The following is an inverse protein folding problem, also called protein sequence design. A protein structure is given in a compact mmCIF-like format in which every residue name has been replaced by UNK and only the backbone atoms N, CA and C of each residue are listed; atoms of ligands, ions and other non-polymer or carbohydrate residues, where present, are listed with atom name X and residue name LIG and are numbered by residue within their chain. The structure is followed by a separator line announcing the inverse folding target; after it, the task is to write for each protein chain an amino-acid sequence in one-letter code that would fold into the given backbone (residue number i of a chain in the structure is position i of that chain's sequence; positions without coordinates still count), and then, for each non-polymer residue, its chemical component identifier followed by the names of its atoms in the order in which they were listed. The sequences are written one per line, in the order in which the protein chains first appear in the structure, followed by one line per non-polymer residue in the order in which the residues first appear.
data_IF_873708058220
#
_entry.id   IF_873708058220
#
_cell.length_a   1.000
_cell.length_b   1.000
_cell.length_c   1.000
_cell.angle_alpha   90.00
_cell.angle_beta   90.00
_cell.angle_gamma   90.00
#
_symmetry.space_group_name_H-M   'P 1'
#
loop_
_entity.id
_entity.type
_entity.pdbx_description
1 polymer ?
#
# COMPACT_ATOMS: atom_id res chain seq x y z
N UNK A 1 -4.93 12.17 -17.43
CA UNK A 1 -3.73 12.54 -18.18
C UNK A 1 -3.52 14.12 -18.57
N UNK A 2 -2.28 14.59 -18.90
CA UNK A 2 -1.65 15.95 -19.65
C UNK A 2 -1.53 15.82 -21.28
N UNK A 3 -1.78 16.48 -21.78
CA UNK A 3 -1.82 16.49 -23.10
C UNK A 3 -2.02 14.99 -24.03
N UNK A 4 -3.48 14.82 -23.57
CA UNK A 4 -3.44 13.59 -24.21
C UNK A 4 -2.66 11.82 -23.99
N UNK A 5 -1.59 12.27 -22.74
CA UNK A 5 -0.57 11.23 -22.28
C UNK A 5 -1.18 10.79 -21.07
N UNK A 6 -1.05 9.40 -21.09
CA UNK A 6 -1.65 8.74 -19.56
C UNK A 6 -0.38 9.23 -18.33
N UNK A 7 -0.53 9.97 -17.66
CA UNK A 7 0.38 9.91 -16.51
C UNK A 7 0.41 8.99 -15.51
N UNK A 8 -0.72 7.93 -15.55
CA UNK A 8 -1.06 7.24 -14.26
C UNK A 8 -1.78 6.87 -14.43
N UNK A 9 -2.23 5.75 -13.59
CA UNK A 9 -3.39 4.91 -13.47
C UNK A 9 -3.14 3.71 -12.51
N UNK A 10 -4.95 3.45 -11.73
CA UNK A 10 -4.94 2.81 -10.19
C UNK A 10 -6.04 1.84 -10.84
N UNK A 11 -5.84 0.72 -10.34
CA UNK A 11 -6.93 -0.40 -10.12
C UNK A 11 -7.60 -0.66 -8.83
N UNK A 12 -8.43 -0.60 -8.80
CA UNK A 12 -9.48 -1.29 -7.74
C UNK A 12 -10.10 -2.65 -7.41
N UNK A 13 -10.11 -3.07 -6.54
CA UNK A 13 -10.66 -4.43 -6.65
C UNK A 13 -12.20 -4.14 -6.03
N UNK A 14 -13.56 -4.74 -6.14
CA UNK A 14 -14.56 -4.88 -4.67
C UNK A 14 -14.09 -6.30 -4.40
N UNK A 15 -14.14 -6.29 -2.96
CA UNK A 15 -14.36 -7.68 -2.28
C UNK A 15 -15.39 -7.70 -1.48
N UNK A 16 -16.35 -7.49 -1.67
CA UNK A 16 -17.57 -7.71 -0.91
C UNK A 16 -17.90 -5.90 -0.31
N UNK A 17 -17.54 -5.78 1.35
CA UNK A 17 -17.71 -4.35 1.03
C UNK A 17 -16.52 -3.46 1.37
N UNK A 18 -15.13 -4.33 1.05
CA UNK A 18 -14.35 -3.46 0.96
C UNK A 18 -13.39 -3.64 0.06
N UNK A 19 -13.23 -2.36 -0.09
CA UNK A 19 -12.35 -1.95 -1.74
C UNK A 19 -10.42 -2.03 -1.63
N UNK A 20 -10.46 -3.20 -2.62
CA UNK A 20 -8.84 -3.61 -2.03
C UNK A 20 -7.97 -2.63 -3.76
N UNK A 21 -6.90 -2.01 -2.89
CA UNK A 21 -6.31 -1.23 -4.23
C UNK A 21 -5.17 -2.73 -5.15
N UNK A 22 -4.83 -2.41 -5.67
CA UNK A 22 -4.11 -3.70 -6.41
C UNK A 22 -2.87 -3.04 -7.06
N UNK A 23 -2.94 -2.26 -8.00
CA UNK A 23 -1.73 -1.73 -9.24
C UNK A 23 -2.32 -0.46 -8.77
N UNK A 24 -1.43 0.12 -9.25
CA UNK A 24 -0.83 1.69 -9.17
C UNK A 24 0.59 1.83 -9.72
N UNK A 25 0.66 3.27 -10.98
CA UNK A 25 1.56 3.09 -11.43
C UNK A 25 1.22 4.83 -12.02
N UNK A 26 2.54 5.41 -12.35
CA UNK A 26 2.79 6.89 -12.80
C UNK A 26 3.81 7.67 -13.11
N UNK A 27 3.78 8.35 -13.97
CA UNK A 27 5.07 9.26 -14.36
C UNK A 27 5.68 9.62 -13.18
N UNK A 28 6.86 9.41 -13.19
CA UNK A 28 7.73 9.23 -12.07
C UNK A 28 8.73 10.94 -12.07
N UNK A 29 8.63 11.44 -13.15
CA UNK A 29 9.27 12.23 -13.62
C UNK A 29 8.64 13.35 -13.32
N UNK A 30 7.27 13.91 -12.97
CA UNK A 30 6.16 14.88 -12.76
C UNK A 30 5.38 14.27 -11.35
N UNK A 31 5.51 13.23 -10.83
CA UNK A 31 5.15 12.55 -9.50
C UNK A 31 5.09 13.57 -8.61
N UNK A 32 6.46 14.21 -8.34
CA UNK A 32 6.72 15.50 -7.28
C UNK A 32 6.11 16.49 -7.44
N UNK A 33 6.27 16.89 -8.68
CA UNK A 33 5.47 18.77 -9.34
C UNK A 33 4.12 18.31 -9.13
N UNK A 34 3.41 17.47 -9.70
CA UNK A 34 1.75 17.16 -9.54
C UNK A 34 1.10 16.41 -8.19
N UNK A 35 2.27 15.88 -7.71
CA UNK A 35 1.54 14.98 -6.71
C UNK A 35 0.86 14.02 -6.25
N UNK A 36 1.42 13.24 -7.97
CA UNK A 36 0.67 12.45 -8.60
C UNK A 36 0.14 10.86 -7.72
N UNK A 37 1.21 10.49 -6.94
CA UNK A 37 0.30 9.07 -5.64
C UNK A 37 -0.42 9.58 -4.80
N UNK A 38 -0.56 11.02 -4.31
CA UNK A 38 -1.32 11.68 -3.18
C UNK A 38 -2.58 11.45 -3.88
N UNK A 39 -2.50 12.16 -5.10
CA UNK A 39 -3.90 12.68 -5.50
C UNK A 39 -4.59 11.30 -5.90
N UNK A 40 -3.81 10.20 -6.56
CA UNK A 40 -4.64 9.37 -6.50
C UNK A 40 -4.68 8.06 -5.38
N UNK A 41 -4.32 8.25 -4.24
CA UNK A 41 -4.82 7.91 -3.21
C UNK A 41 -6.21 8.68 -2.78
N UNK A 42 -6.21 10.38 -2.46
CA UNK A 42 -7.33 10.96 -2.76
C UNK A 42 -8.62 10.25 -3.81
N UNK A 43 -8.42 10.37 -5.08
CA UNK A 43 -9.28 9.54 -5.82
C UNK A 43 -10.09 8.25 -5.42
N UNK A 44 -9.38 7.19 -5.11
CA UNK A 44 -9.63 6.05 -4.81
C UNK A 44 -10.68 5.86 -3.06
N UNK A 45 -10.03 6.77 -2.29
CA UNK A 45 -10.93 7.16 -1.12
C UNK A 45 -11.70 7.85 -1.72
N UNK A 46 -12.34 8.53 -2.46
CA UNK A 46 -13.54 9.78 -2.90
C UNK A 46 -14.85 8.43 -3.77
N UNK A 47 -13.79 7.81 -4.68
CA UNK A 47 -14.55 6.67 -5.72
C UNK A 47 -14.69 5.30 -4.25
N UNK A 48 -14.34 5.25 -3.55
CA UNK A 48 -15.02 4.33 -2.36
C UNK A 48 -15.99 4.80 -1.39
N UNK A 49 -15.63 6.08 -0.79
CA UNK A 49 -17.18 6.82 -0.16
C UNK A 49 -18.14 6.67 -1.31
N UNK A 50 -17.85 7.21 -2.35
CA UNK A 50 -18.98 7.65 -2.96
C UNK A 50 -19.74 6.06 -3.70
N UNK A 51 -19.22 5.46 -3.85
CA UNK A 51 -20.07 4.01 -3.87
C UNK A 51 -20.02 3.38 -2.76
N UNK A 52 -20.21 3.71 -1.61
CA UNK A 52 -20.47 3.70 -0.24
C UNK A 52 -19.95 2.56 0.37
N UNK A 53 -18.60 2.21 0.21
CA UNK A 53 -17.92 1.09 0.90
C UNK A 53 -17.39 2.04 1.68
N UNK A 54 -17.13 0.51 3.42
CA UNK A 54 -17.17 1.38 4.13
C UNK A 54 -15.50 1.36 4.99
N UNK A 55 -14.72 0.31 4.09
CA UNK A 55 -12.99 0.31 3.83
C UNK A 55 -12.36 0.02 2.71
N UNK A 56 -11.16 0.33 2.81
CA UNK A 56 -10.51 0.58 1.54
C UNK A 56 -9.30 0.28 2.04
N UNK A 57 -8.49 -0.71 1.57
CA UNK A 57 -7.46 -1.41 1.80
C UNK A 57 -5.96 -1.33 0.82
N UNK A 58 -5.04 -0.24 1.48
CA UNK A 58 -3.97 0.60 0.26
C UNK A 58 -2.92 -0.91 0.08
N UNK A 59 -2.90 -1.62 0.74
CA UNK A 59 -1.77 -3.04 0.74
C UNK A 59 -0.26 -2.33 0.98
N UNK A 60 0.57 -3.51 1.03
CA UNK A 60 1.77 -2.80 2.16
C UNK A 60 2.70 -1.87 1.15
N UNK A 61 4.11 -1.44 2.00
CA UNK A 61 5.17 -1.05 1.39
C UNK A 61 5.08 0.58 1.51
N UNK A 62 4.10 1.33 1.12
CA UNK A 62 4.29 2.78 0.98
C UNK A 62 3.56 3.20 2.67
N UNK A 63 3.95 3.18 3.45
CA UNK A 63 3.04 3.04 4.58
C UNK A 63 3.09 4.62 5.48
N UNK A 64 4.30 5.39 4.87
CA UNK A 64 4.50 6.56 5.40
C UNK A 64 2.79 7.74 4.66
N UNK A 65 3.24 7.61 3.07
CA UNK A 65 2.08 8.17 2.57
C UNK A 65 0.69 7.51 2.37
N UNK A 66 0.31 6.41 2.64
CA UNK A 66 -0.74 6.04 2.99
C UNK A 66 -1.32 6.49 4.52
N UNK A 67 -0.73 6.71 5.70
CA UNK A 67 -0.76 7.00 7.04
C UNK A 67 -0.85 8.61 6.61
N UNK A 68 -0.45 9.35 5.66
CA UNK A 68 -0.89 10.96 5.48
C UNK A 68 -2.15 11.60 4.98
N UNK A 69 -2.99 10.10 4.49
CA UNK A 69 -4.39 10.41 4.13
C UNK A 69 -5.31 9.58 4.96
N UNK A 70 -5.33 9.20 6.06
CA UNK A 70 -5.59 8.64 7.38
C UNK A 70 -5.72 7.12 7.63
N UNK A 71 -5.27 6.30 6.63
CA UNK A 71 -4.67 5.35 6.17
C UNK A 71 -4.39 4.97 8.19
N UNK A 72 -4.93 3.66 8.61
CA UNK A 72 -4.00 3.05 9.94
C UNK A 72 -3.22 1.61 9.50
N UNK A 73 -2.16 1.42 9.92
CA UNK A 73 -0.98 0.22 10.07
C UNK A 73 -2.29 -0.91 10.52
N UNK A 74 -2.24 -1.61 10.17
CA UNK A 74 -2.29 -3.36 10.58
C UNK A 74 -1.49 -4.03 10.27
N UNK A 75 -1.06 -4.53 11.91
CA UNK A 75 0.05 -5.48 11.65
C UNK A 75 -0.71 -6.99 11.14
N UNK A 76 0.04 -7.25 10.26
CA UNK A 76 0.07 -8.84 9.66
C UNK A 76 1.18 -9.59 10.55
N UNK A 77 0.42 -11.09 10.07
CA UNK A 77 1.63 -12.03 10.31
C UNK A 77 1.54 -12.83 9.27
N UNK A 78 3.13 -13.57 8.79
CA UNK A 78 3.26 -14.37 7.99
C UNK A 78 3.35 -15.70 8.85
N UNK A 79 3.38 -16.72 7.95
CA UNK A 79 3.91 -18.18 8.33
C UNK A 79 4.71 -18.33 6.92
N UNK A 80 5.96 -19.56 7.78
CA UNK A 80 7.12 -19.94 7.22
C UNK A 80 7.37 -20.74 7.64
N UNK A 81 7.42 -21.70 6.68
CA UNK A 81 7.99 -23.37 6.99
C UNK A 81 8.66 -24.05 6.01
N UNK A 82 9.57 -24.93 6.05
CA UNK A 82 10.87 -25.17 5.28
C UNK A 82 10.81 -26.82 5.38
N UNK A 83 10.50 -27.53 4.15
CA UNK A 83 10.23 -28.98 3.92
C UNK A 83 11.63 -29.64 4.66
N UNK A 84 12.84 -29.31 4.31
CA UNK A 84 14.33 -29.65 4.97
C UNK A 84 13.87 -29.20 6.10
N UNK A 85 14.06 -30.23 7.14
CA UNK A 85 13.87 -30.02 8.79
C UNK A 85 15.37 -29.23 9.29
N UNK A 86 16.57 -29.44 9.08
CA UNK A 86 17.37 -28.09 9.34
C UNK A 86 17.36 -27.16 9.21
N UNK A 87 16.96 -26.80 8.02
CA UNK A 87 16.44 -25.05 7.82
C UNK A 87 15.07 -24.99 8.57
N UNK A 88 14.11 -25.63 8.27
CA UNK A 88 12.85 -25.55 9.20
C UNK A 88 13.54 -25.13 10.78
N UNK A 89 14.00 -25.73 11.37
CA UNK A 89 14.61 -25.68 12.83
C UNK A 89 15.09 -24.11 12.97
N UNK A 90 16.28 -24.23 12.19
CA UNK A 90 16.95 -22.40 12.24
C UNK A 90 16.35 -21.63 11.29
N UNK A 91 14.71 -21.29 10.86
CA UNK A 91 14.58 -20.49 10.29
C UNK A 91 14.18 -18.99 11.22
N UNK A 92 13.58 -19.52 12.42
CA UNK A 92 13.87 -18.19 12.76
C UNK A 92 14.85 -17.09 12.30
N UNK A 93 16.31 -17.63 12.73
CA UNK A 93 17.76 -17.33 13.00
C UNK A 93 17.82 -16.88 11.09
N UNK A 94 17.77 -17.44 10.63
CA UNK A 94 17.52 -17.03 9.00
C UNK A 94 16.85 -15.91 8.55
N UNK A 95 15.56 -15.60 8.93
CA UNK A 95 14.76 -15.02 8.76
C UNK A 95 15.14 -13.67 9.03
N UNK A 96 15.61 -13.21 10.01
CA UNK A 96 15.89 -12.12 10.60
C UNK A 96 16.96 -11.35 9.99
N UNK A 97 18.10 -12.77 9.50
CA UNK A 97 19.07 -12.09 8.18
C UNK A 97 18.70 -11.39 6.93
N UNK A 98 17.53 -11.67 6.19
CA UNK A 98 16.82 -11.68 5.25
C UNK A 98 15.61 -10.39 5.26
N UNK A 99 15.27 -10.26 6.50
CA UNK A 99 14.27 -9.39 6.59
C UNK A 99 14.78 -7.96 7.12
N UNK A 100 14.83 -6.82 5.68
CA UNK A 100 15.22 -5.60 6.02
C UNK A 100 14.58 -4.49 7.01
N UNK A 101 15.33 -4.04 7.82
CA UNK A 101 14.72 -3.12 8.77
C UNK A 101 14.01 -2.06 8.09
N UNK A 102 12.51 -1.53 8.75
CA UNK A 102 11.58 -0.99 8.02
C UNK A 102 11.49 0.20 8.86
N UNK A 103 12.46 1.15 8.70
CA UNK A 103 11.79 2.30 9.43
C UNK A 103 11.19 3.49 8.70
N UNK A 104 9.94 3.87 9.26
CA UNK A 104 9.29 4.93 8.69
C UNK A 104 8.57 5.26 9.58
N UNK A 105 7.96 6.68 9.59
CA UNK A 105 7.25 7.32 10.41
C UNK A 105 5.41 7.59 9.87
N UNK A 106 4.58 6.95 10.91
CA UNK A 106 3.28 6.92 10.79
C UNK A 106 3.14 8.68 10.41
N UNK A 107 2.27 9.37 9.96
CA UNK A 107 1.84 10.43 9.63
C UNK A 107 0.53 10.85 10.05
N UNK A 108 -0.23 11.44 10.75
CA UNK A 108 -1.99 11.71 10.78
C UNK A 108 -2.18 13.27 9.93
N UNK A 109 -3.58 13.28 9.25
CA UNK A 109 -3.87 14.29 8.52
C UNK A 109 -4.98 15.27 9.31
N UNK A 110 -5.14 14.53 10.51
CA UNK A 110 -6.41 14.97 11.37
C UNK A 110 -5.89 15.49 12.87
N UNK A 111 -4.50 15.60 13.26
CA UNK A 111 -3.56 16.23 14.50
C UNK A 111 -2.61 16.79 13.81
#
# INVERSE_FOLDING_TARGET
FIDEKLIGFNTLIKNGNVMDTYFLGYDETIQREKMLYLNMLYDMIAYSINQGFSEIVFARTALEIKSSVGAKPLKMYGLITHSNSLINHNIAKLFNYLEPKTDWQERNPFK
#
